data_IF_538694240165
#
_entry.id   IF_538694240165
#
_cell.length_a   1.000
_cell.length_b   1.000
_cell.length_c   1.000
_cell.angle_alpha   90.00
_cell.angle_beta   90.00
_cell.angle_gamma   90.00
#
_symmetry.space_group_name_H-M   'P 1'
#
loop_
_entity.id
_entity.type
_entity.pdbx_description
1 polymer ?
#
# COMPACT_ATOMS: atom_id res chain seq x y z
N UNK A 1 -10.29 19.32 -23.62
CA UNK A 1 -8.88 20.26 -22.38
C UNK A 1 -9.83 19.73 -21.46
N UNK A 2 -8.70 19.31 -20.24
CA UNK A 2 -9.31 19.36 -18.94
C UNK A 2 -8.91 20.68 -17.80
N UNK A 3 -9.92 21.24 -17.07
CA UNK A 3 -9.59 21.33 -15.73
C UNK A 3 -9.29 20.90 -14.76
N UNK A 4 -8.00 21.10 -13.69
CA UNK A 4 -7.65 20.01 -13.24
C UNK A 4 -6.91 21.26 -11.59
N UNK A 5 -7.72 20.53 -10.45
CA UNK A 5 -7.58 21.49 -9.12
C UNK A 5 -7.05 20.45 -8.52
N UNK A 6 -5.71 21.13 -7.21
CA UNK A 6 -5.39 20.16 -6.43
C UNK A 6 -5.25 21.44 -5.04
N UNK A 7 -5.69 20.53 -4.14
CA UNK A 7 -6.06 21.37 -2.97
C UNK A 7 -4.79 20.44 -1.47
N UNK A 8 -4.61 21.12 -0.83
CA UNK A 8 -3.66 20.47 0.89
C UNK A 8 -3.31 22.00 1.26
N UNK A 9 -3.13 21.82 2.79
CA UNK A 9 -2.66 22.39 3.74
C UNK A 9 -2.03 23.86 3.86
N UNK A 10 -1.61 23.95 2.56
CA UNK A 10 -0.52 25.13 1.84
C UNK A 10 -1.16 25.67 1.16
N UNK A 11 -2.25 25.46 -0.12
CA UNK A 11 -3.11 26.10 -0.94
C UNK A 11 -3.63 25.35 -1.41
N UNK A 12 -4.27 26.21 -2.93
CA UNK A 12 -4.45 25.38 -4.11
C UNK A 12 -3.95 25.61 -5.49
N UNK A 13 -3.43 24.61 -6.68
CA UNK A 13 -3.43 25.10 -7.79
C UNK A 13 -4.39 24.62 -8.47
N UNK A 14 -4.56 25.17 -9.69
CA UNK A 14 -5.30 25.10 -10.74
C UNK A 14 -4.35 25.10 -11.97
N UNK A 15 -4.90 24.18 -13.04
CA UNK A 15 -4.26 24.29 -14.38
C UNK A 15 -4.73 23.82 -15.10
N UNK A 16 -5.06 23.79 -16.53
CA UNK A 16 -5.26 22.86 -17.91
C UNK A 16 -4.57 22.27 -18.43
N UNK A 17 -4.80 20.73 -18.55
CA UNK A 17 -3.85 19.63 -19.00
C UNK A 17 -4.71 18.77 -19.45
N UNK A 18 -3.70 17.74 -19.68
CA UNK A 18 -4.46 15.97 -19.66
C UNK A 18 -3.80 15.14 -18.72
N UNK A 19 -4.58 14.42 -18.59
CA UNK A 19 -4.61 13.26 -17.37
C UNK A 19 -4.53 11.81 -18.49
N UNK A 20 -3.44 11.59 -17.83
CA UNK A 20 -3.08 9.66 -18.43
C UNK A 20 -3.56 9.00 -16.80
N UNK A 21 -4.16 7.88 -17.71
CA UNK A 21 -4.62 6.51 -16.69
C UNK A 21 -4.19 5.05 -17.05
N UNK A 22 -3.04 5.06 -16.06
CA UNK A 22 -2.25 3.88 -16.18
C UNK A 22 -3.45 2.93 -15.15
N UNK A 23 -2.83 0.72 -15.12
CA UNK A 23 -3.46 0.26 -14.44
C UNK A 23 -2.61 0.54 -12.96
N UNK A 24 -1.64 1.03 -12.43
CA UNK A 24 -1.16 1.84 -11.13
C UNK A 24 -1.27 3.20 -10.95
N UNK A 25 -1.48 4.33 -11.71
CA UNK A 25 -1.58 5.69 -11.64
C UNK A 25 -2.11 6.50 -12.44
N UNK A 26 -2.32 7.57 -11.78
CA UNK A 26 -2.77 8.75 -12.79
C UNK A 26 -2.44 9.52 -12.64
N UNK A 27 -2.04 10.48 -13.68
CA UNK A 27 -1.20 11.37 -14.23
C UNK A 27 -1.32 12.58 -14.57
N UNK A 28 -1.94 13.42 -13.88
CA UNK A 28 -2.21 14.91 -14.57
C UNK A 28 -0.89 15.59 -15.19
N UNK A 29 -0.63 16.13 -16.26
CA UNK A 29 0.18 17.14 -16.61
C UNK A 29 0.02 18.34 -17.04
N UNK A 30 0.51 19.24 -17.07
CA UNK A 30 -0.15 20.79 -16.69
C UNK A 30 0.51 21.07 -18.76
N UNK A 31 -0.33 21.66 -19.36
CA UNK A 31 -0.13 22.04 -20.70
C UNK A 31 0.90 23.02 -20.60
N UNK A 32 0.72 23.86 -20.05
CA UNK A 32 2.02 25.07 -19.22
C UNK A 32 2.01 24.99 -18.03
N UNK A 33 3.43 25.01 -17.38
CA UNK A 33 3.43 25.36 -15.87
C UNK A 33 3.18 26.13 -15.33
N UNK A 34 2.36 25.88 -13.83
CA UNK A 34 1.90 27.17 -13.06
C UNK A 34 3.14 27.46 -11.99
N UNK A 35 3.93 28.13 -12.12
CA UNK A 35 5.09 28.21 -11.22
C UNK A 35 5.81 26.69 -11.28
N UNK A 36 6.13 26.73 -9.97
CA UNK A 36 6.42 25.18 -9.98
C UNK A 36 5.99 23.90 -10.44
N UNK A 37 4.52 24.17 -11.01
CA UNK A 37 3.53 22.95 -11.08
C UNK A 37 3.38 22.54 -12.59
N UNK A 38 3.92 21.98 -12.92
CA UNK A 38 4.05 20.63 -14.23
C UNK A 38 3.64 19.68 -14.28
N UNK A 39 3.51 19.03 -13.20
CA UNK A 39 2.63 17.03 -13.26
C UNK A 39 2.41 16.92 -11.65
N UNK A 40 1.31 16.20 -12.02
CA UNK A 40 0.81 15.44 -10.38
C UNK A 40 0.77 14.52 -10.81
N UNK A 41 1.09 13.29 -9.93
CA UNK A 41 1.19 11.80 -9.44
C UNK A 41 -0.10 11.49 -8.53
N UNK A 42 -1.06 10.56 -9.10
CA UNK A 42 -2.00 9.87 -8.42
C UNK A 42 -1.78 8.30 -8.30
N UNK A 43 -1.61 7.35 -7.66
CA UNK A 43 -1.40 6.45 -7.56
C UNK A 43 -2.64 5.71 -7.22
N UNK A 44 -3.30 4.81 -8.09
CA UNK A 44 -4.84 4.24 -7.90
C UNK A 44 -5.35 3.99 -6.51
N UNK A 45 -4.11 3.13 -5.61
CA UNK A 45 -4.44 2.45 -4.18
C UNK A 45 -4.18 3.54 -3.34
N UNK A 46 -3.69 4.89 -3.26
CA UNK A 46 -3.94 5.99 -2.82
C UNK A 46 -5.17 6.82 -2.61
N UNK A 47 -5.77 6.85 -3.95
CA UNK A 47 -7.10 7.63 -4.12
C UNK A 47 -7.64 6.85 -3.17
N UNK A 48 -8.50 7.77 -2.69
CA UNK A 48 -10.27 7.27 -2.21
C UNK A 48 -11.38 8.73 -2.13
N UNK A 49 -12.35 8.35 -1.67
CA UNK A 49 -13.53 9.19 -1.41
C UNK A 49 -13.58 9.63 -2.78
N UNK A 50 -13.75 8.71 -3.81
CA UNK A 50 -13.96 9.24 -5.28
C UNK A 50 -14.97 9.51 -5.85
N UNK A 51 -15.98 10.57 -6.41
CA UNK A 51 -16.92 11.10 -6.74
C UNK A 51 -16.73 11.61 -8.10
N UNK A 52 -18.31 11.04 -8.87
CA UNK A 52 -18.21 11.47 -10.29
C UNK A 52 -19.76 12.87 -10.02
N UNK A 53 -19.59 13.76 -10.63
CA UNK A 53 -20.49 15.01 -10.45
C UNK A 53 -21.07 15.50 -11.56
N UNK A 54 -22.52 15.30 -11.64
CA UNK A 54 -23.23 15.67 -12.72
C UNK A 54 -24.27 16.81 -12.50
N UNK A 55 -23.95 17.78 -12.75
CA UNK A 55 -24.25 18.61 -12.32
C UNK A 55 -25.41 19.38 -13.48
N UNK A 56 -26.52 19.46 -13.48
CA UNK A 56 -27.39 20.30 -14.31
C UNK A 56 -27.22 21.05 -15.63
N UNK A 57 -26.42 22.43 -14.79
CA UNK A 57 -25.89 23.52 -15.12
C UNK A 57 -24.40 23.33 -14.52
N UNK A 58 -23.44 23.58 -15.32
CA UNK A 58 -21.62 23.26 -15.57
C UNK A 58 -21.18 22.02 -16.03
N UNK A 59 -19.82 21.85 -15.89
CA UNK A 59 -19.43 20.77 -16.34
C UNK A 59 -19.19 19.52 -15.99
N UNK A 60 -19.39 18.14 -15.77
CA UNK A 60 -18.96 17.02 -15.19
C UNK A 60 -17.63 17.21 -14.58
N UNK A 61 -17.57 16.56 -13.67
CA UNK A 61 -16.38 16.29 -12.77
C UNK A 61 -15.89 15.16 -11.86
N UNK A 62 -14.73 14.87 -11.67
CA UNK A 62 -14.46 14.11 -10.49
C UNK A 62 -13.79 14.50 -10.11
N UNK A 63 -13.96 14.54 -8.22
CA UNK A 63 -12.89 14.90 -7.38
C UNK A 63 -13.23 13.50 -6.29
N UNK A 64 -12.08 14.04 -5.61
CA UNK A 64 -11.46 12.64 -4.73
C UNK A 64 -10.09 13.58 -3.55
N UNK A 65 -9.70 12.62 -2.75
CA UNK A 65 -8.79 12.69 -2.03
C UNK A 65 -7.61 11.31 -2.49
N UNK A 66 -6.38 12.10 -2.29
CA UNK A 66 -5.24 11.33 -2.45
C UNK A 66 -4.13 11.37 -1.31
N UNK A 67 -3.71 10.02 -0.64
CA UNK A 67 -2.86 10.07 0.10
C UNK A 67 -1.17 10.20 -0.48
N UNK A 68 -0.48 10.73 0.38
CA UNK A 68 0.68 11.14 0.10
C UNK A 68 1.90 9.39 0.25
N UNK A 69 2.57 9.27 -0.82
CA UNK A 69 3.54 8.37 -0.95
C UNK A 69 4.46 8.72 0.15
N UNK A 70 4.31 8.45 1.39
CA UNK A 70 5.49 8.88 2.74
C UNK A 70 6.65 8.21 2.25
N UNK A 71 7.70 7.88 2.47
CA UNK A 71 8.94 7.33 2.41
C UNK A 71 9.03 6.76 3.77
N UNK A 72 9.21 5.19 3.99
CA UNK A 72 9.99 4.94 4.98
C UNK A 72 10.47 5.18 6.15
N UNK A 73 11.32 6.07 6.14
CA UNK A 73 12.30 6.38 7.03
C UNK A 73 11.71 8.54 7.32
N UNK A 74 10.08 8.44 6.78
CA UNK A 74 9.33 9.70 7.17
C UNK A 74 8.48 9.72 8.03
N UNK A 75 7.93 10.78 9.01
CA UNK A 75 6.65 10.62 9.60
C UNK A 75 5.27 11.07 8.64
N UNK A 76 4.72 10.04 8.22
CA UNK A 76 3.05 10.47 7.67
C UNK A 76 2.43 11.57 8.10
N UNK A 77 2.49 12.25 9.54
CA UNK A 77 1.82 13.53 9.89
C UNK A 77 2.71 14.42 9.46
N UNK A 78 3.89 14.45 8.41
CA UNK A 78 4.28 15.61 8.01
C UNK A 78 3.76 16.15 6.75
N UNK A 79 2.98 15.05 5.82
CA UNK A 79 2.20 14.89 4.87
C UNK A 79 0.40 15.49 4.74
N UNK A 80 0.03 16.33 4.29
CA UNK A 80 -0.97 16.17 4.35
C UNK A 80 -1.65 15.42 3.29
N UNK A 81 -2.89 14.54 3.23
CA UNK A 81 -3.94 14.24 2.08
C UNK A 81 -4.09 15.54 0.90
N UNK A 82 -4.38 15.30 -0.31
CA UNK A 82 -4.23 16.20 -1.44
C UNK A 82 -5.93 15.67 -1.38
N UNK A 83 -6.47 17.24 -1.43
CA UNK A 83 -7.84 16.84 -2.32
C UNK A 83 -7.53 17.50 -3.93
N UNK A 84 -8.22 16.03 -5.03
CA UNK A 84 -8.05 16.63 -6.21
C UNK A 84 -9.52 17.04 -7.13
N UNK A 85 -9.74 17.27 -7.86
CA UNK A 85 -10.68 17.49 -9.14
C UNK A 85 -10.63 18.19 -10.26
N UNK A 86 -11.21 16.69 -11.49
CA UNK A 86 -10.65 17.30 -12.59
C UNK A 86 -12.49 17.44 -13.29
N UNK A 87 -12.61 18.23 -14.28
CA UNK A 87 -13.21 18.98 -15.38
C UNK A 87 -12.86 18.98 -16.08
N UNK A 88 -14.48 17.97 -16.82
CA UNK A 88 -14.02 17.47 -18.43
C UNK A 88 -15.37 18.85 -19.13
N UNK A 89 -14.57 19.43 -19.15
CA UNK A 89 -15.02 20.77 -19.86
C UNK A 89 -14.98 20.68 -21.72
N UNK A 90 -14.70 19.96 -22.37
CA UNK A 90 -14.81 19.47 -23.63
C UNK A 90 -15.16 17.75 -23.89
N UNK A 91 -15.82 17.50 -23.22
CA UNK A 91 -16.48 15.86 -23.12
C UNK A 91 -15.35 14.47 -22.67
N UNK A 92 -15.82 13.63 -23.00
CA UNK A 92 -14.34 12.59 -22.94
C UNK A 92 -14.67 12.20 -21.52
N UNK A 93 -15.99 12.81 -20.47
CA UNK A 93 -16.21 12.11 -19.19
C UNK A 93 -16.74 10.41 -19.42
N UNK A 94 -17.79 10.44 -20.51
CA UNK A 94 -18.57 8.81 -20.78
C UNK A 94 -17.74 7.72 -20.94
N UNK A 95 -16.11 7.96 -21.20
CA UNK A 95 -15.24 6.80 -21.60
C UNK A 95 -14.07 6.82 -20.03
N UNK A 96 -14.07 8.05 -19.69
CA UNK A 96 -12.39 8.05 -18.71
C UNK A 96 -13.75 7.29 -17.15
N UNK A 97 -14.85 8.27 -17.07
CA UNK A 97 -15.40 8.02 -16.03
C UNK A 97 -15.45 6.21 -15.35
N UNK A 98 -16.14 5.20 -16.22
CA UNK A 98 -16.15 4.05 -16.52
C UNK A 98 -14.77 3.04 -16.20
N UNK A 99 -13.86 4.04 -16.86
CA UNK A 99 -12.38 3.06 -16.85
C UNK A 99 -11.88 3.58 -16.03
N UNK A 100 -12.19 4.97 -15.01
CA UNK A 100 -11.17 5.35 -14.03
C UNK A 100 -11.86 4.19 -12.84
N UNK A 101 -13.45 4.11 -12.63
CA UNK A 101 -14.12 3.84 -11.48
C UNK A 101 -13.56 2.03 -11.21
N UNK A 102 -13.61 1.67 -12.53
CA UNK A 102 -13.23 -0.08 -12.71
C UNK A 102 -11.90 0.17 -12.15
N UNK A 103 -10.87 0.52 -12.56
CA UNK A 103 -9.31 0.16 -12.62
C UNK A 103 -9.10 0.23 -10.85
N UNK A 104 -9.58 1.29 -10.33
CA UNK A 104 -9.92 2.09 -8.95
C UNK A 104 -10.10 0.60 -8.41
N UNK A 105 -11.07 0.15 -8.59
CA UNK A 105 -12.25 -1.13 -7.78
C UNK A 105 -10.91 -2.46 -8.29
N UNK A 106 -10.74 -2.69 -9.17
CA UNK A 106 -9.57 -3.62 -9.54
C UNK A 106 -8.45 -3.94 -8.65
N UNK A 107 -7.75 -2.81 -8.57
CA UNK A 107 -6.45 -2.42 -8.20
C UNK A 107 -6.99 -2.51 -6.50
N UNK A 108 -7.34 -2.11 -6.01
CA UNK A 108 -8.08 -2.32 -4.44
C UNK A 108 -8.56 -4.02 -4.20
N UNK A 109 -9.05 -4.46 -5.35
CA UNK A 109 -9.16 -5.69 -4.80
C UNK A 109 -8.51 -6.77 -4.88
N UNK A 110 -7.39 -6.24 -5.75
CA UNK A 110 -6.25 -7.18 -5.83
C UNK A 110 -4.69 -6.79 -4.76
N UNK A 111 -4.78 -5.58 -4.34
CA UNK A 111 -4.51 -5.78 -2.80
C UNK A 111 -5.09 -6.11 -1.54
N UNK A 112 -6.25 -6.01 -1.63
CA UNK A 112 -6.86 -6.79 -0.25
C UNK A 112 -6.46 -8.58 -0.32
N UNK A 113 -6.52 -8.54 -1.64
CA UNK A 113 -6.58 -10.56 -2.02
C UNK A 113 -5.11 -10.38 -1.45
N UNK A 114 -4.13 -9.96 -2.05
CA UNK A 114 -2.51 -9.71 -2.08
C UNK A 114 -2.22 -9.69 -0.22
N UNK A 115 -2.81 -8.86 0.47
CA UNK A 115 -2.91 -8.80 2.06
C UNK A 115 -3.34 -10.04 2.67
N UNK A 116 -4.34 -10.08 2.36
CA UNK A 116 -4.73 -11.59 3.03
C UNK A 116 -4.24 -12.90 2.48
N UNK A 117 -3.33 -13.33 1.86
CA UNK A 117 -2.96 -14.09 1.43
C UNK A 117 -1.31 -14.26 2.29
N UNK A 118 -0.69 -12.81 2.00
CA UNK A 118 0.32 -12.42 3.19
C UNK A 118 0.29 -12.89 4.60
N UNK A 119 -0.91 -12.20 5.36
CA UNK A 119 -1.60 -13.09 6.71
C UNK A 119 -1.91 -15.01 6.69
N UNK A 120 -2.25 -15.00 5.47
CA UNK A 120 -2.35 -16.57 5.52
C UNK A 120 -0.94 -17.37 5.40
N UNK A 121 -0.05 -16.79 4.84
CA UNK A 121 1.33 -17.10 5.15
C UNK A 121 1.91 -17.11 6.00
N UNK A 122 1.52 -15.95 7.10
CA UNK A 122 2.19 -15.50 8.37
C UNK A 122 1.01 -16.46 9.38
N UNK A 123 1.59 -18.30 9.43
CA UNK A 123 0.57 -18.74 10.26
C UNK A 123 1.37 -18.51 12.01
N UNK A 124 -0.32 -17.68 12.56
CA UNK A 124 0.19 -17.37 14.20
C UNK A 124 0.87 -18.29 14.92
N UNK A 125 0.81 -19.50 14.57
CA UNK A 125 0.37 -20.87 15.55
C UNK A 125 2.95 -20.79 15.34
N UNK A 126 3.26 -19.95 14.28
CA UNK A 126 4.46 -20.38 14.52
C UNK A 126 5.52 -19.40 15.15
N UNK A 127 4.86 -17.99 15.28
CA UNK A 127 6.03 -17.41 15.53
C UNK A 127 5.37 -16.95 16.88
N UNK A 128 4.40 -17.91 17.69
CA UNK A 128 4.08 -18.29 19.16
C UNK A 128 5.35 -19.11 19.69
N UNK A 129 6.17 -19.54 19.51
CA UNK A 129 7.10 -20.40 19.91
C UNK A 129 8.19 -19.50 20.38
N UNK A 130 8.15 -18.96 21.79
CA UNK A 130 8.90 -18.08 22.46
C UNK A 130 9.94 -19.10 22.90
N UNK A 131 11.14 -18.50 22.93
CA UNK A 131 12.23 -19.19 23.21
C UNK A 131 12.37 -19.82 24.71
N UNK A 132 11.88 -18.61 25.48
CA UNK A 132 10.97 -19.20 26.84
C UNK A 132 10.38 -20.67 26.91
N UNK A 133 9.39 -21.11 25.96
CA UNK A 133 8.68 -21.89 26.44
C UNK A 133 9.52 -23.07 26.11
N UNK A 134 10.50 -23.06 25.30
CA UNK A 134 11.24 -24.06 24.69
C UNK A 134 12.90 -24.45 25.31
N UNK A 135 12.79 -23.42 26.68
CA UNK A 135 13.88 -23.15 27.97
C UNK A 135 13.25 -23.96 28.89
N UNK A 136 11.78 -23.91 29.21
CA UNK A 136 10.96 -24.17 30.44
C UNK A 136 10.86 -25.94 30.34
N UNK A 137 10.52 -26.63 28.65
CA UNK A 137 10.53 -27.93 28.90
C UNK A 137 12.17 -28.38 28.68
N UNK A 138 12.86 -27.86 28.89
CA UNK A 138 14.36 -28.50 29.12
C UNK A 138 14.48 -28.36 30.53
N UNK A 139 13.95 -27.89 31.51
CA UNK A 139 14.72 -27.22 32.36
C UNK A 139 13.81 -28.16 33.28
N UNK A 140 14.76 -28.81 34.16
CA UNK A 140 14.58 -29.79 35.27
C UNK A 140 14.86 -29.33 36.61
N UNK A 141 14.30 -29.17 37.78
CA UNK A 141 13.74 -28.54 38.91
C UNK A 141 14.47 -29.88 40.05
N UNK A 142 15.19 -30.09 40.89
CA UNK A 142 15.59 -30.51 41.91
C UNK A 142 14.54 -31.18 42.77
N UNK A 143 13.95 -32.26 43.24
CA UNK A 143 12.77 -32.23 44.23
C UNK A 143 13.36 -32.04 45.55
N UNK A 144 14.56 -32.45 45.59
CA UNK A 144 15.67 -32.12 47.33
C UNK A 144 15.80 -30.94 47.32
N UNK A 145 15.88 -29.45 46.12
CA UNK A 145 16.28 -28.80 46.28
C UNK A 145 15.17 -27.81 45.38
N UNK A 146 14.24 -27.14 45.69
CA UNK A 146 13.67 -26.18 44.61
C UNK A 146 14.35 -24.74 44.90
N UNK A 147 15.59 -24.53 44.91
CA UNK A 147 16.43 -23.30 44.43
C UNK A 147 17.07 -23.30 43.50
N UNK A 148 17.55 -24.64 42.87
CA UNK A 148 18.27 -24.83 41.90
C UNK A 148 17.44 -25.35 40.67
N UNK A 149 17.63 -24.40 39.31
CA UNK A 149 16.72 -25.25 37.70
C UNK A 149 18.04 -25.50 37.34
N UNK A 150 17.94 -26.84 36.37
CA UNK A 150 18.74 -27.00 35.30
C UNK A 150 18.76 -26.83 34.37
N UNK A 151 18.99 -26.61 33.32
CA UNK A 151 18.47 -26.12 31.94
C UNK A 151 19.79 -27.39 31.13
N UNK A 152 18.97 -28.13 30.49
CA UNK A 152 19.21 -29.20 29.53
C UNK A 152 19.97 -28.82 28.35
N UNK A 153 21.18 -28.73 28.05
CA UNK A 153 22.10 -28.00 27.02
C UNK A 153 21.91 -28.99 26.06
N UNK A 154 21.62 -27.70 24.36
CA UNK A 154 21.17 -28.85 23.65
C UNK A 154 22.35 -29.35 22.93
N UNK A 155 22.64 -31.06 22.82
CA UNK A 155 24.11 -31.43 22.17
C UNK A 155 24.00 -31.23 20.52
N UNK A 156 25.32 -30.78 20.32
CA UNK A 156 25.32 -30.39 19.01
C UNK A 156 24.82 -30.89 17.72
N UNK A 157 24.64 -32.50 18.23
CA UNK A 157 23.55 -32.87 16.46
C UNK A 157 22.45 -32.25 16.58
N UNK A 158 21.38 -31.90 17.86
CA UNK A 158 20.22 -31.27 17.31
C UNK A 158 20.32 -30.07 16.43
N UNK A 159 21.46 -29.45 16.49
CA UNK A 159 21.74 -28.60 15.86
C UNK A 159 21.83 -28.45 13.82
N UNK A 160 22.23 -29.58 13.78
CA UNK A 160 22.63 -30.14 12.71
C UNK A 160 21.26 -30.33 12.05
N UNK A 161 20.39 -30.59 12.60
CA UNK A 161 18.52 -31.01 11.84
C UNK A 161 18.12 -29.39 11.25
N UNK A 162 18.31 -28.18 11.92
CA UNK A 162 17.92 -26.94 11.30
C UNK A 162 18.01 -26.49 10.22
N UNK A 163 19.44 -26.79 9.85
CA UNK A 163 19.95 -26.46 8.06
C UNK A 163 19.63 -26.93 7.28
N UNK A 164 18.69 -28.02 7.18
CA UNK A 164 18.19 -29.03 5.71
C UNK A 164 16.98 -28.84 5.40
N UNK A 165 16.34 -27.83 5.47
CA UNK A 165 14.97 -27.65 4.62
C UNK A 165 15.17 -26.53 3.87
N UNK A 166 15.61 -26.91 2.33
CA UNK A 166 14.97 -26.63 1.61
C UNK A 166 14.60 -24.74 1.06
N UNK A 167 16.21 -24.60 0.36
CA UNK A 167 15.87 -23.45 -0.43
C UNK A 167 15.34 -24.22 -1.69
N UNK A 168 14.95 -23.85 -2.77
CA UNK A 168 14.56 -24.16 -4.18
C UNK A 168 14.96 -22.46 -4.89
N UNK A 169 15.39 -22.86 -5.57
CA UNK A 169 15.63 -22.23 -6.84
C UNK A 169 14.74 -22.76 -7.95
N UNK A 170 14.03 -21.38 -8.69
CA UNK A 170 12.89 -21.19 -9.16
C UNK A 170 13.54 -20.72 -10.74
N UNK A 171 13.57 -21.39 -11.63
CA UNK A 171 13.74 -21.35 -13.37
C UNK A 171 14.88 -21.65 -13.54
N UNK A 172 15.56 -22.57 -15.07
CA UNK A 172 14.63 -22.52 -16.39
C UNK A 172 15.45 -23.53 -17.29
N UNK A 173 14.33 -24.10 -18.28
CA UNK A 173 14.23 -24.33 -19.52
C UNK A 173 15.30 -24.05 -20.67
N UNK A 174 15.82 -24.65 -21.28
CA UNK A 174 15.51 -24.33 -22.84
C UNK A 174 15.04 -25.84 -23.71
#
# INVERSE_FOLDING_TARGET
MLDFAISANGGKVKAKGTIFLSTIQMVFVANKPVGNFIAFDMPLLHIHDEKFNQPIFLCNNISGLVEPVVPDDQHRALYSTHAFKILFKEGGCGTFVPLFFNLIKSVRQYSQQYASREEQRADPLQAAQTPVDEMMRHAYVDPNDPTRIFLQQPTPESQLRRRTYHSQPAEHSI
#
